data_IF_770205735175
#
_entry.id   IF_770205735175
#
_cell.length_a   1.000
_cell.length_b   1.000
_cell.length_c   1.000
_cell.angle_alpha   90.00
_cell.angle_beta   90.00
_cell.angle_gamma   90.00
#
_symmetry.space_group_name_H-M   'P 1'
#
loop_
_entity.id
_entity.type
_entity.pdbx_description
1 polymer ?
#
# COMPACT_ATOMS: atom_id res chain seq x y z
N UNK A 1 7.68 -2.07 1.03
CA UNK A 1 6.55 -2.36 1.16
C UNK A 1 5.94 -3.72 1.73
N UNK A 2 6.28 -4.55 0.36
CA UNK A 2 6.30 -6.32 0.79
C UNK A 2 7.86 -6.44 1.20
N UNK A 3 8.01 -7.33 2.13
CA UNK A 3 8.99 -8.18 2.33
C UNK A 3 9.51 -8.68 1.19
N UNK A 4 11.12 -8.76 0.84
CA UNK A 4 11.85 -9.44 -0.57
C UNK A 4 11.63 -8.55 -1.54
N UNK A 5 10.54 -7.93 -2.04
CA UNK A 5 9.67 -7.15 -3.50
C UNK A 5 10.75 -5.45 -2.87
N UNK A 6 11.01 -5.63 -4.06
CA UNK A 6 11.58 -4.12 -4.79
C UNK A 6 11.09 -2.92 -5.14
N UNK A 7 9.77 -2.95 -4.95
CA UNK A 7 8.77 -1.97 -5.08
C UNK A 7 9.02 0.10 -5.25
N UNK A 8 8.59 -0.11 -6.93
CA UNK A 8 8.29 1.26 -6.73
C UNK A 8 6.95 2.12 -7.16
N UNK A 9 7.16 3.62 -6.70
CA UNK A 9 5.79 4.08 -6.34
C UNK A 9 5.87 5.43 -5.41
N UNK A 10 4.34 5.86 -5.37
CA UNK A 10 4.43 7.00 -4.21
C UNK A 10 3.25 6.92 -3.53
N UNK A 11 2.93 7.76 -2.77
CA UNK A 11 2.00 8.06 -1.45
C UNK A 11 1.24 9.24 -1.59
N UNK A 12 -0.01 9.67 -1.82
CA UNK A 12 -1.20 10.51 -1.41
C UNK A 12 -1.44 10.78 -0.81
N UNK A 13 -2.18 11.61 -0.01
CA UNK A 13 -2.60 12.37 1.15
C UNK A 13 -3.61 13.78 0.75
N UNK A 14 -4.71 13.44 0.50
CA UNK A 14 -5.54 15.35 0.59
C UNK A 14 -7.04 14.65 1.44
N UNK A 15 -7.27 16.05 2.17
CA UNK A 15 -8.48 15.91 2.26
C UNK A 15 -8.98 15.16 3.22
N UNK A 16 -8.00 14.06 4.46
CA UNK A 16 -8.88 12.43 4.58
C UNK A 16 -8.67 11.44 3.74
N UNK A 17 -8.59 11.67 2.39
CA UNK A 17 -8.14 10.84 1.37
C UNK A 17 -6.25 9.98 1.65
N UNK A 18 -6.47 9.07 1.58
CA UNK A 18 -4.86 8.56 1.13
C UNK A 18 -4.86 7.67 0.44
N UNK A 19 -3.97 7.59 -0.48
CA UNK A 19 -3.72 6.97 -1.73
C UNK A 19 -1.99 6.38 -1.39
N UNK A 20 -1.93 5.02 -2.39
CA UNK A 20 -0.22 4.93 -2.37
C UNK A 20 -0.63 3.70 -3.80
N UNK A 21 0.38 3.87 -4.55
CA UNK A 21 0.55 3.60 -5.99
C UNK A 21 1.95 2.83 -5.92
N UNK A 22 2.27 1.60 -5.88
CA UNK A 22 3.49 1.21 -5.92
C UNK A 22 3.44 -0.60 -6.92
N UNK A 23 4.57 -0.79 -7.86
CA UNK A 23 4.72 -1.68 -8.43
C UNK A 23 5.73 -2.38 -8.93
N UNK A 24 6.01 -3.45 -8.79
CA UNK A 24 7.50 -3.97 -8.96
C UNK A 24 7.64 -4.29 -10.73
N UNK A 25 8.62 -3.47 -11.41
CA UNK A 25 9.08 -3.47 -12.48
C UNK A 25 9.85 -5.18 -13.30
N UNK A 26 10.03 -5.43 -12.40
CA UNK A 26 10.44 -6.98 -12.66
C UNK A 26 9.48 -8.44 -12.62
N UNK A 27 9.02 -8.17 -11.70
CA UNK A 27 7.57 -8.96 -11.81
C UNK A 27 6.25 -9.16 -12.68
N UNK A 28 6.37 -7.82 -13.49
CA UNK A 28 5.33 -7.29 -13.74
C UNK A 28 3.67 -7.52 -12.84
N UNK A 29 3.74 -6.64 -11.07
CA UNK A 29 2.74 -6.65 -10.82
C UNK A 29 2.58 -5.54 -9.55
N UNK A 30 1.67 -5.14 -9.46
CA UNK A 30 1.78 -3.77 -8.54
C UNK A 30 0.00 -3.45 -8.60
N UNK A 31 0.51 -2.15 -7.11
CA UNK A 31 -1.26 -1.84 -6.35
C UNK A 31 -1.40 -1.09 -6.21
N UNK A 32 -2.81 -0.29 -6.78
CA UNK A 32 -3.13 0.91 -6.36
C UNK A 32 -3.69 0.77 -5.39
N UNK A 33 -3.97 1.61 -4.12
CA UNK A 33 -5.04 1.23 -3.28
C UNK A 33 -5.38 3.03 -2.63
N UNK A 34 -7.33 3.26 -2.54
CA UNK A 34 -7.33 4.49 -2.17
C UNK A 34 -8.34 4.15 -0.99
N UNK A 35 -7.91 4.61 0.33
CA UNK A 35 -8.75 4.81 1.31
C UNK A 35 -8.80 6.43 1.70
N UNK A 36 -11.13 6.07 2.21
CA UNK A 36 -11.15 7.19 3.07
C UNK A 36 -11.71 6.74 4.16
N UNK A 37 -11.77 7.16 5.63
CA UNK A 37 -12.51 6.72 6.97
C UNK A 37 -12.51 5.82 7.50
N UNK A 38 -11.01 5.42 7.41
CA UNK A 38 -10.30 4.57 8.24
C UNK A 38 -9.88 4.69 9.77
N UNK A 39 -10.76 4.01 10.44
CA UNK A 39 -10.21 4.47 12.50
C UNK A 39 -8.88 3.53 12.27
N UNK A 40 -8.09 3.42 11.50
CA UNK A 40 -6.42 3.23 11.64
C UNK A 40 -6.15 4.15 10.98
N UNK A 41 -6.06 4.97 9.67
CA UNK A 41 -5.52 6.17 9.09
C UNK A 41 -4.57 6.92 9.51
N UNK A 42 -4.41 6.72 11.20
CA UNK A 42 -3.46 7.81 11.98
C UNK A 42 -2.56 6.90 12.45
N UNK A 43 -2.68 5.60 12.11
CA UNK A 43 -1.61 4.81 12.94
C UNK A 43 -0.69 4.36 11.80
N UNK A 44 0.47 4.30 11.90
CA UNK A 44 1.73 3.73 10.88
C UNK A 44 2.73 2.48 11.45
N UNK A 45 2.44 1.74 10.22
CA UNK A 45 3.35 0.35 10.08
C UNK A 45 4.15 0.48 9.18
N UNK A 46 5.94 0.54 9.25
CA UNK A 46 7.00 0.44 8.61
C UNK A 46 7.01 1.68 7.83
N UNK A 47 6.41 3.00 8.23
CA UNK A 47 5.97 4.06 7.13
C UNK A 47 5.00 4.99 6.99
N UNK A 48 3.86 3.56 6.68
CA UNK A 48 2.78 3.33 6.04
C UNK A 48 1.73 3.87 6.55
N UNK A 49 0.76 4.46 6.57
CA UNK A 49 -0.84 4.40 7.11
C UNK A 49 -0.76 2.61 7.48
N UNK A 50 -1.20 2.21 8.88
CA UNK A 50 -1.72 1.04 9.08
C UNK A 50 -2.18 0.16 7.88
N UNK A 51 -3.35 0.53 7.66
CA UNK A 51 -4.56 0.42 6.75
C UNK A 51 -4.04 0.24 4.93
N UNK A 52 -3.18 1.05 4.69
CA UNK A 52 -2.48 1.01 3.30
C UNK A 52 -1.52 0.01 3.14
N UNK A 53 -0.37 -0.60 4.98
CA UNK A 53 0.66 -1.74 4.66
C UNK A 53 -0.47 -2.77 4.92
N UNK A 54 -1.57 -2.80 5.38
CA UNK A 54 -2.31 -4.40 5.88
C UNK A 54 -2.97 -4.40 4.43
N UNK A 55 -3.72 -3.78 3.34
CA UNK A 55 -4.25 -3.68 2.52
C UNK A 55 -3.53 -3.95 1.40
N UNK A 56 -2.12 -3.74 1.26
CA UNK A 56 -1.40 -4.05 0.25
C UNK A 56 -0.77 -5.73 0.36
N UNK A 57 -0.21 -5.66 1.68
CA UNK A 57 0.16 -7.30 1.74
C UNK A 57 -0.61 -8.18 1.60
N UNK A 58 -1.86 -8.00 2.17
CA UNK A 58 -3.30 -8.98 2.16
C UNK A 58 -3.66 -9.12 0.87
N UNK A 59 -3.36 -7.89 -0.51
CA UNK A 59 -3.63 -8.50 -1.59
C UNK A 59 -2.64 -9.21 -2.27
N UNK A 60 -1.21 -8.55 -1.66
CA UNK A 60 -0.59 -9.82 -2.30
C UNK A 60 0.10 -10.97 -2.19
N UNK A 61 -0.22 -11.87 -0.82
CA UNK A 61 -0.54 -12.71 -0.09
C UNK A 61 -1.54 -13.72 -0.64
N UNK A 62 -2.46 -12.89 -1.50
CA UNK A 62 -4.09 -13.91 -1.83
C UNK A 62 -4.07 -13.66 -3.53
N UNK A 63 -3.40 -12.77 -3.94
CA UNK A 63 -3.71 -12.31 -5.05
C UNK A 63 -1.92 -12.90 -6.34
N UNK A 64 -1.20 -12.34 -5.80
CA UNK A 64 0.11 -12.42 -6.54
C UNK A 64 1.44 -13.85 -5.98
N UNK A 65 1.21 -13.91 -4.67
CA UNK A 65 2.28 -14.71 -4.34
C UNK A 65 2.03 -16.32 -4.74
#
# INVERSE_FOLDING_TARGET
>A
IIPGEKMTGHTGSAYGLYSIMFFNPKEDFGFVVIVNGSSTAGKYTKGLRTIMYSTINSLYDNLIK
#
